data_IF_446453058966
#
_entry.id   IF_446453058966
#
_cell.length_a   1.000
_cell.length_b   1.000
_cell.length_c   1.000
_cell.angle_alpha   90.00
_cell.angle_beta   90.00
_cell.angle_gamma   90.00
#
_symmetry.space_group_name_H-M   'P 1'
#
loop_
_entity.id
_entity.type
_entity.pdbx_description
1 polymer ?
#
# COMPACT_ATOMS: atom_id res chain seq x y z
N UNK A 1 -27.28 -5.76 -12.02
CA UNK A 1 -27.41 -6.14 -10.36
C UNK A 1 -26.28 -5.79 -9.57
N UNK A 2 -26.12 -4.92 -9.65
CA UNK A 2 -24.74 -4.63 -8.48
C UNK A 2 -25.39 -5.03 -6.54
N UNK A 3 -25.64 -6.07 -6.05
CA UNK A 3 -25.83 -5.79 -4.88
C UNK A 3 -24.45 -6.02 -4.38
N UNK A 4 -24.13 -4.37 -4.04
CA UNK A 4 -23.13 -4.04 -2.95
C UNK A 4 -23.83 -4.69 -1.61
N UNK A 5 -22.99 -5.66 -1.37
CA UNK A 5 -23.72 -6.30 -0.02
C UNK A 5 -22.72 -5.84 0.88
N UNK A 6 -23.75 -5.39 2.18
CA UNK A 6 -24.31 -4.63 3.44
C UNK A 6 -22.98 -5.14 4.12
N UNK A 7 -22.70 -6.51 3.81
CA UNK A 7 -21.53 -6.81 5.10
C UNK A 7 -20.29 -6.74 4.01
N UNK A 8 -19.78 -5.79 3.06
CA UNK A 8 -19.09 -5.09 2.48
C UNK A 8 -18.50 -4.18 2.91
N UNK A 9 -19.58 -3.46 3.27
CA UNK A 9 -19.49 -2.18 3.96
C UNK A 9 -19.06 -2.07 5.33
N UNK A 10 -19.32 -2.61 5.92
CA UNK A 10 -18.75 -2.94 7.40
C UNK A 10 -17.16 -3.39 7.35
N UNK A 11 -16.74 -4.36 6.60
CA UNK A 11 -15.64 -5.05 6.80
C UNK A 11 -14.58 -3.59 6.18
N UNK A 12 -14.64 -3.23 5.05
CA UNK A 12 -13.83 -2.02 4.40
C UNK A 12 -13.98 -0.71 5.02
N UNK A 13 -14.99 -0.27 5.98
CA UNK A 13 -14.42 1.05 6.90
C UNK A 13 -12.82 0.75 7.74
N UNK A 14 -13.06 -0.20 8.33
CA UNK A 14 -11.93 -0.83 8.92
C UNK A 14 -10.68 -0.51 8.41
N UNK A 15 -10.87 -1.64 7.17
CA UNK A 15 -9.74 -1.40 6.23
C UNK A 15 -8.85 0.00 5.70
N UNK A 16 -10.29 0.43 5.33
CA UNK A 16 -9.76 1.75 4.45
C UNK A 16 -9.31 2.77 5.79
N UNK A 17 -9.59 3.22 6.73
CA UNK A 17 -9.39 3.88 7.85
C UNK A 17 -7.75 3.24 8.48
N UNK A 18 -7.63 2.06 8.33
CA UNK A 18 -6.08 1.61 8.94
C UNK A 18 -5.32 1.58 7.59
N UNK A 19 -5.47 1.53 6.36
CA UNK A 19 -5.45 1.63 5.41
C UNK A 19 -4.50 3.34 5.18
N UNK A 20 -5.55 4.32 5.20
CA UNK A 20 -5.50 5.61 5.30
C UNK A 20 -4.20 6.11 6.83
N UNK A 21 -4.48 5.64 7.70
CA UNK A 21 -3.66 6.03 8.80
C UNK A 21 -2.02 5.24 8.40
N UNK A 22 -2.13 4.01 8.37
CA UNK A 22 -0.85 3.54 8.04
C UNK A 22 -0.18 4.32 6.58
N UNK A 23 -0.67 5.09 6.06
CA UNK A 23 0.09 5.73 5.16
C UNK A 23 0.53 7.28 5.20
N UNK A 24 -0.38 7.75 6.10
CA UNK A 24 -0.75 9.53 6.64
C UNK A 24 0.92 9.51 7.67
N UNK A 25 1.35 8.72 8.78
CA UNK A 25 2.03 8.14 9.93
C UNK A 25 2.99 7.39 9.05
N UNK A 26 3.54 6.72 7.89
CA UNK A 26 4.34 6.35 7.31
C UNK A 26 5.32 7.57 6.77
N UNK A 27 4.27 8.02 5.96
CA UNK A 27 5.13 9.70 5.45
C UNK A 27 5.39 10.86 6.28
N UNK A 28 4.76 10.65 7.40
CA UNK A 28 6.02 11.68 8.60
C UNK A 28 7.10 11.39 8.94
N UNK A 29 7.36 9.66 8.35
CA UNK A 29 8.91 9.32 8.89
C UNK A 29 9.85 9.55 7.29
N UNK A 30 10.17 10.73 7.28
CA UNK A 30 10.79 11.16 6.20
C UNK A 30 11.75 10.35 5.85
N UNK A 31 12.99 9.93 6.61
CA UNK A 31 13.86 9.06 7.13
C UNK A 31 13.72 7.66 6.33
N UNK A 32 12.93 7.00 6.77
CA UNK A 32 12.42 6.18 6.67
C UNK A 32 12.00 6.02 4.81
N UNK A 33 10.80 6.79 4.80
CA UNK A 33 10.11 6.71 3.11
C UNK A 33 11.45 7.28 2.45
N UNK A 34 12.65 8.03 2.60
CA UNK A 34 13.45 8.45 1.85
C UNK A 34 14.40 7.43 1.40
N UNK A 35 15.16 6.56 2.75
CA UNK A 35 15.92 5.17 2.63
C UNK A 35 15.23 4.19 1.86
N UNK A 36 13.95 4.30 1.74
CA UNK A 36 13.26 2.84 0.98
C UNK A 36 13.07 3.84 -0.71
N UNK A 37 12.91 4.63 -1.16
CA UNK A 37 12.18 5.18 -1.96
C UNK A 37 14.01 5.54 -2.87
N UNK A 38 15.06 5.93 -2.11
CA UNK A 38 16.06 4.91 -2.57
C UNK A 38 16.47 3.68 -3.21
N UNK A 39 16.23 3.08 -2.52
CA UNK A 39 16.51 1.46 -2.87
C UNK A 39 15.12 1.03 -3.67
N UNK A 40 13.90 1.47 -4.14
CA UNK A 40 13.17 0.99 -5.11
C UNK A 40 12.11 0.05 -4.18
N UNK A 41 12.11 0.22 -2.37
CA UNK A 41 11.71 -0.80 -1.92
C UNK A 41 10.40 -0.48 -1.01
N UNK A 42 10.07 0.86 -0.99
CA UNK A 42 9.35 1.36 -0.02
C UNK A 42 7.50 0.66 -0.39
N UNK A 43 7.21 0.58 -1.91
CA UNK A 43 5.95 -0.36 -2.06
C UNK A 43 6.03 -1.75 -0.88
N UNK A 44 6.91 -2.44 -0.72
CA UNK A 44 7.28 -4.07 -0.33
C UNK A 44 7.26 -3.86 0.59
N UNK A 45 8.04 -2.54 1.81
CA UNK A 45 7.59 -2.44 3.06
C UNK A 45 6.19 -1.84 3.70
N UNK A 46 5.63 -1.00 2.60
CA UNK A 46 4.53 -0.40 3.46
C UNK A 46 3.28 -1.60 2.81
N UNK A 47 3.53 -2.40 2.19
CA UNK A 47 2.83 -4.20 2.00
C UNK A 47 2.82 -4.32 3.12
N UNK A 48 4.13 -4.83 3.85
CA UNK A 48 4.02 -6.16 4.19
C UNK A 48 3.68 -5.41 5.93
N UNK A 49 3.69 -3.96 6.42
CA UNK A 49 3.71 -3.46 7.37
C UNK A 49 1.97 -3.57 7.67
N UNK A 50 1.23 -3.04 6.03
CA UNK A 50 -0.15 -2.98 6.19
C UNK A 50 -0.81 -4.28 6.48
N UNK A 51 -0.19 -5.39 5.62
CA UNK A 51 -0.54 -6.91 5.84
C UNK A 51 -0.26 -7.25 7.37
N UNK A 52 0.58 -7.11 8.23
CA UNK A 52 0.57 -7.40 9.51
C UNK A 52 -0.40 -6.30 10.81
N UNK A 53 -0.78 -5.13 10.19
CA UNK A 53 -1.27 -4.62 10.50
C UNK A 53 -2.88 -4.38 10.75
N UNK A 54 -3.25 -5.16 9.59
CA UNK A 54 -4.54 -5.44 9.24
C UNK A 54 -4.82 -7.47 9.88
N UNK A 55 -3.89 -8.03 10.09
CA UNK A 55 -4.04 -9.19 10.81
C UNK A 55 -4.20 -8.29 12.04
N UNK A 56 -3.12 -8.09 12.72
CA UNK A 56 -3.02 -7.85 13.94
C UNK A 56 -4.56 -6.92 14.35
N UNK A 57 -5.50 -5.96 13.74
CA UNK A 57 -6.51 -5.73 14.31
C UNK A 57 -8.20 -6.55 14.29
N UNK A 58 -7.81 -7.81 14.07
CA UNK A 58 -8.79 -9.00 13.96
C UNK A 58 -9.80 -8.78 12.98
N UNK A 59 -9.54 -7.62 12.05
CA UNK A 59 -10.42 -7.19 11.02
C UNK A 59 -10.97 -8.06 10.35
N UNK A 60 -9.89 -9.02 9.59
CA UNK A 60 -9.33 -9.81 8.84
C UNK A 60 -8.92 -10.97 8.99
N UNK A 61 -9.55 -12.12 8.59
CA UNK A 61 -8.42 -13.51 8.69
C UNK A 61 -7.65 -13.48 7.43
N UNK A 62 -6.25 -14.04 8.14
CA UNK A 62 -5.08 -14.39 7.29
C UNK A 62 -5.24 -14.94 5.37
N UNK A 63 -6.61 -15.77 5.56
CA UNK A 63 -6.62 -16.37 4.36
C UNK A 63 -7.73 -15.50 3.30
N UNK A 64 -8.02 -14.74 3.84
CA UNK A 64 -8.34 -13.19 2.77
C UNK A 64 -7.28 -12.29 2.13
N UNK A 65 -6.33 -12.21 2.78
CA UNK A 65 -5.02 -11.08 2.70
C UNK A 65 -4.06 -12.03 1.85
N UNK A 66 -3.85 -11.66 0.39
CA UNK A 66 -2.55 -12.08 -0.38
C UNK A 66 -1.63 -10.44 -0.59
N UNK A 67 -0.66 -10.91 -0.34
CA UNK A 67 0.41 -9.99 -0.45
C UNK A 67 0.51 -10.27 -2.21
N UNK A 68 0.69 -9.20 -3.07
CA UNK A 68 1.27 -9.43 -4.27
C UNK A 68 2.66 -8.52 -4.68
N UNK A 69 3.37 -9.14 -5.41
CA UNK A 69 4.33 -8.60 -6.30
C UNK A 69 4.03 -8.73 -7.78
N UNK A 70 4.97 -7.80 -8.00
CA UNK A 70 4.80 -7.53 -9.91
C UNK A 70 5.10 -6.45 -10.42
N UNK A 71 4.58 -5.49 -11.24
CA UNK A 71 4.56 -4.60 -11.76
C UNK A 71 3.19 -3.58 -12.33
N UNK A 72 3.62 -2.16 -11.98
CA UNK A 72 2.14 -1.48 -12.38
C UNK A 72 2.43 -0.71 -14.05
N UNK A 73 1.36 -0.67 -14.61
CA UNK A 73 1.30 -0.18 -16.08
C UNK A 73 0.81 1.52 -15.79
N UNK A 74 1.05 2.35 -15.93
CA UNK A 74 0.11 3.90 -15.64
C UNK A 74 0.20 4.34 -17.32
N UNK A 75 -1.11 4.08 -17.98
CA UNK A 75 -1.31 4.78 -19.06
C UNK A 75 -1.12 6.31 -18.86
N UNK A 76 -0.48 6.65 -19.54
CA UNK A 76 -0.57 8.64 -20.57
C UNK A 76 -1.86 9.13 -20.90
N UNK A 77 -2.09 9.77 -20.26
CA UNK A 77 -2.69 10.71 -21.25
C UNK A 77 -2.25 11.30 -22.87
N UNK A 78 -3.12 10.83 -23.46
CA UNK A 78 -3.08 11.37 -24.97
C UNK A 78 -2.36 12.58 -25.58
N UNK A 79 -2.63 13.59 -24.66
CA UNK A 79 -1.51 14.97 -24.99
C UNK A 79 -0.27 14.59 -23.80
N UNK A 80 0.25 13.59 -23.16
CA UNK A 80 1.31 13.59 -22.10
C UNK A 80 2.47 13.92 -23.09
N UNK A 81 3.57 14.77 -22.40
CA UNK A 81 4.86 14.76 -23.15
C UNK A 81 5.96 13.73 -23.68
N UNK A 82 5.91 12.53 -22.57
CA UNK A 82 6.12 11.77 -22.38
C UNK A 82 5.47 10.67 -23.26
N UNK A 83 4.38 10.74 -23.62
CA UNK A 83 3.60 9.20 -24.52
C UNK A 83 4.61 8.18 -25.19
N UNK A 84 4.78 9.13 -26.76
CA UNK A 84 5.44 8.20 -27.86
C UNK A 84 6.58 7.85 -27.06
N UNK A 85 7.70 8.32 -26.38
CA UNK A 85 8.94 7.24 -25.60
C UNK A 85 9.08 6.30 -24.70
N UNK A 86 7.77 6.43 -24.41
CA UNK A 86 7.19 5.05 -22.93
C UNK A 86 6.35 3.92 -23.83
N UNK A 87 6.30 3.96 -25.04
CA UNK A 87 5.12 3.35 -25.95
C UNK A 87 3.66 3.41 -24.77
N UNK A 88 3.17 4.45 -24.66
CA UNK A 88 1.84 4.72 -23.98
C UNK A 88 1.65 4.82 -22.82
N UNK A 89 3.00 4.26 -21.54
CA UNK A 89 2.98 4.38 -20.72
C UNK A 89 3.99 3.78 -19.78
N UNK A 90 4.01 4.17 -18.08
CA UNK A 90 5.15 4.03 -17.43
C UNK A 90 4.75 2.88 -16.77
N UNK A 91 6.01 2.13 -17.06
CA UNK A 91 6.06 0.76 -15.93
C UNK A 91 7.20 0.61 -14.96
N UNK A 92 6.95 -0.09 -14.14
CA UNK A 92 7.69 -0.16 -13.04
C UNK A 92 7.47 -1.23 -11.77
N UNK A 93 8.15 -1.90 -11.01
CA UNK A 93 7.95 -2.80 -10.04
C UNK A 93 6.93 -2.32 -9.10
N UNK A 94 5.39 -3.09 -8.37
CA UNK A 94 5.07 -2.93 -7.71
C UNK A 94 4.89 -4.18 -6.87
N UNK A 95 4.45 -3.69 -5.62
CA UNK A 95 3.70 -4.65 -4.74
C UNK A 95 2.38 -3.78 -3.55
N UNK A 96 1.29 -4.77 -3.58
CA UNK A 96 0.31 -4.38 -2.97
C UNK A 96 -0.65 -5.40 -2.21
N UNK A 97 -1.98 -5.18 -1.58
CA UNK A 97 -1.95 -6.52 -0.73
C UNK A 97 -3.54 -6.51 -1.49
N UNK A 98 -4.05 -7.83 -1.86
CA UNK A 98 -5.90 -7.86 -2.17
C UNK A 98 -6.26 -8.93 -1.06
N UNK A 99 -7.52 -7.79 -1.04
CA UNK A 99 -8.05 -8.40 0.29
C UNK A 99 -9.92 -8.69 -0.43
N UNK A 100 -10.01 -10.14 -0.53
CA UNK A 100 -11.16 -10.42 -1.29
C UNK A 100 -11.23 -10.08 -2.96
N UNK A 101 -10.13 -9.59 -3.54
CA UNK A 101 -9.99 -9.10 -5.06
C UNK A 101 -9.76 -7.35 -4.89
N UNK A 102 -10.17 -7.12 -4.18
CA UNK A 102 -9.84 -5.46 -4.08
C UNK A 102 -8.92 -5.46 -3.79
N UNK A 103 -8.23 -4.15 -4.62
CA UNK A 103 -6.55 -3.97 -3.74
C UNK A 103 -6.21 -2.93 -2.59
N UNK A 104 -5.68 -3.08 -1.56
CA UNK A 104 -5.20 -1.93 -1.16
C UNK A 104 -3.71 -1.60 -0.99
N UNK A 105 -3.58 -0.54 -1.07
CA UNK A 105 -2.17 -0.07 -1.65
C UNK A 105 -1.91 1.53 -0.80
N UNK A 106 -0.93 1.57 0.00
CA UNK A 106 -0.78 2.81 1.02
C UNK A 106 0.75 3.56 -0.39
N UNK A 107 1.05 3.21 -1.42
CA UNK A 107 2.12 3.52 -2.37
C UNK A 107 1.55 3.79 -3.84
N UNK A 108 0.14 3.55 -4.12
CA UNK A 108 -0.02 3.50 -5.68
C UNK A 108 0.11 4.80 -6.09
N UNK A 109 -0.67 6.03 -5.42
CA UNK A 109 -0.55 7.12 -5.37
C UNK A 109 0.50 7.90 -5.79
N UNK A 110 1.62 7.71 -5.42
CA UNK A 110 2.90 8.33 -5.63
C UNK A 110 3.39 8.41 -7.17
N UNK A 111 2.80 6.87 -7.85
CA UNK A 111 3.22 6.62 -9.28
C UNK A 111 1.95 7.89 -9.61
N UNK A 112 1.11 7.97 -9.83
CA UNK A 112 -0.27 8.71 -10.46
C UNK A 112 0.33 10.27 -10.52
N UNK A 113 0.97 10.66 -8.95
CA UNK A 113 1.17 12.13 -8.39
C UNK A 113 2.19 12.21 -9.09
N UNK A 114 3.24 11.16 -9.77
CA UNK A 114 4.40 11.61 -10.28
C UNK A 114 4.23 11.98 -11.60
N UNK A 115 3.11 11.85 -12.00
CA UNK A 115 2.87 12.15 -13.71
C UNK A 115 1.77 12.76 -13.87
N UNK A 116 0.80 13.39 -12.98
CA UNK A 116 -0.48 14.21 -12.75
C UNK A 116 -0.71 14.42 -11.32
N UNK A 117 0.23 15.31 -11.03
CA UNK A 117 -0.06 16.27 -9.82
C UNK A 117 -1.28 16.60 -9.53
N UNK A 118 -1.84 17.38 -10.57
CA UNK A 118 -2.98 18.21 -10.22
C UNK A 118 -4.69 17.32 -10.41
N UNK A 119 -4.17 16.13 -10.67
CA UNK A 119 -5.76 15.15 -10.85
C UNK A 119 -5.84 14.58 -9.97
N UNK A 120 -4.91 14.16 -9.54
CA UNK A 120 -5.39 12.77 -8.37
C UNK A 120 -5.33 13.69 -6.32
N UNK A 121 -6.35 14.15 -6.33
CA UNK A 121 -6.13 14.83 -4.72
C UNK A 121 -7.14 14.29 -4.20
N UNK A 122 -7.87 13.09 -4.72
CA UNK A 122 -8.12 12.40 -3.79
C UNK A 122 -7.54 10.51 -3.55
N UNK A 123 -7.57 10.30 -2.03
CA UNK A 123 -7.14 9.03 -1.82
C UNK A 123 -7.87 7.81 -2.40
N UNK A 124 -7.80 6.92 -3.41
CA UNK A 124 -8.27 5.95 -3.16
C UNK A 124 -7.39 4.47 -3.00
N UNK A 125 -7.54 4.79 -1.73
CA UNK A 125 -6.45 3.43 -0.84
C UNK A 125 -6.84 1.65 -1.38
N UNK A 126 -8.62 2.19 -1.94
CA UNK A 126 -9.17 0.70 -1.83
C UNK A 126 -9.93 0.87 -3.28
N UNK A 127 -9.90 0.02 -4.28
CA UNK A 127 -10.41 -0.04 -5.63
C UNK A 127 -10.67 -1.18 -6.34
N UNK A 128 -11.32 -1.33 -7.30
CA UNK A 128 -11.22 -2.26 -7.82
C UNK A 128 -10.41 -1.70 -9.91
N UNK A 129 -9.99 -0.34 -9.35
CA UNK A 129 -8.78 0.09 -10.61
C UNK A 129 -8.56 1.30 -10.33
N UNK A 130 -7.02 1.89 -10.17
CA UNK A 130 -6.57 2.58 -9.60
C UNK A 130 -5.94 3.90 -10.40
N UNK A 131 -7.20 4.14 -11.17
CA UNK A 131 -6.88 5.59 -11.90
C UNK A 131 -6.03 5.91 -13.16
N UNK A 132 -6.14 4.55 -14.31
CA UNK A 132 -5.67 4.68 -15.21
C UNK A 132 -4.66 3.62 -14.97
N UNK A 133 -3.95 3.55 -13.77
CA UNK A 133 -2.96 2.19 -13.54
C UNK A 133 -3.71 1.17 -13.13
N UNK A 134 -2.77 0.27 -13.97
CA UNK A 134 -3.35 -1.48 -14.12
C UNK A 134 -1.85 -2.16 -13.42
N UNK A 135 -2.47 -3.27 -12.10
CA UNK A 135 -1.78 -3.68 -11.55
C UNK A 135 -1.65 -5.67 -12.32
N UNK A 136 -0.38 -5.74 -11.89
CA UNK A 136 -0.50 -7.16 -12.80
C UNK A 136 1.01 -7.52 -11.82
N UNK A 137 0.62 -9.20 -11.30
CA UNK A 137 1.68 -9.45 -10.20
C UNK A 137 1.14 -11.64 -9.95
N UNK A 138 1.95 -11.67 -9.16
CA UNK A 138 1.35 -12.89 -8.36
C UNK A 138 1.38 -12.94 -7.18
N UNK A 139 0.50 -13.48 -6.91
CA UNK A 139 0.21 -13.99 -5.33
C UNK A 139 1.44 -14.22 -4.67
N UNK A 140 1.74 -13.81 -3.52
CA UNK A 140 3.09 -14.34 -3.01
C UNK A 140 2.96 -15.32 -1.82
N UNK A 141 3.69 -15.85 -1.69
CA UNK A 141 3.38 -16.88 -0.08
C UNK A 141 3.15 -16.20 1.54
N UNK A 142 2.65 -16.54 2.18
CA UNK A 142 2.81 -16.38 3.61
C UNK A 142 4.22 -16.43 4.11
N UNK A 143 5.41 -17.01 3.87
CA UNK A 143 6.22 -17.06 3.81
C UNK A 143 7.48 -16.43 3.54
N UNK A 144 7.18 -15.74 2.53
CA UNK A 144 7.58 -14.27 1.65
C UNK A 144 7.54 -12.95 2.52
N UNK A 145 6.23 -12.84 3.00
CA UNK A 145 5.83 -12.17 3.71
C UNK A 145 6.40 -11.56 5.13
N UNK A 146 6.61 -13.06 5.83
CA UNK A 146 7.24 -13.39 7.50
C UNK A 146 8.70 -13.02 7.04
N UNK A 147 9.29 -13.34 5.81
CA UNK A 147 10.79 -13.31 5.38
C UNK A 147 10.96 -12.03 5.14
N UNK A 148 10.28 -10.63 4.64
CA UNK A 148 10.58 -9.03 4.40
C UNK A 148 10.49 -8.81 5.26
N UNK A 149 9.05 -8.75 6.82
CA UNK A 149 9.02 -8.68 7.82
C UNK A 149 9.92 -8.93 9.10
N UNK A 150 10.38 -10.01 9.10
CA UNK A 150 11.84 -10.85 10.24
C UNK A 150 12.81 -9.96 9.47
N UNK A 151 13.37 -11.13 8.31
CA UNK A 151 14.54 -10.60 7.88
C UNK A 151 14.91 -9.58 7.22
N UNK A 152 14.06 -8.79 6.40
CA UNK A 152 14.62 -7.53 5.95
C UNK A 152 14.05 -5.61 6.79
N UNK A 153 13.16 -5.99 7.41
CA UNK A 153 12.84 -4.80 8.19
C UNK A 153 13.07 -4.76 9.36
N UNK A 154 12.81 -5.74 10.69
CA UNK A 154 12.63 -5.81 11.96
C UNK A 154 14.38 -6.47 12.27
N UNK A 155 14.71 -7.61 11.72
CA UNK A 155 15.82 -7.53 12.04
C UNK A 155 16.91 -6.26 11.33
N UNK A 156 17.21 -5.85 10.50
CA UNK A 156 18.00 -4.76 10.25
C UNK A 156 17.57 -3.43 10.94
N UNK A 157 16.60 -3.22 11.79
CA UNK A 157 15.89 -1.99 13.09
C UNK A 157 16.85 -2.43 14.31
N UNK A 158 17.61 -3.58 14.63
CA UNK A 158 17.35 -4.51 15.78
C UNK A 158 16.15 -4.29 16.53
N UNK A 159 15.31 -4.98 15.55
CA UNK A 159 14.10 -5.37 16.88
C UNK A 159 13.42 -6.77 16.03
N UNK A 160 12.53 -7.35 17.26
CA UNK A 160 11.79 -8.55 16.32
C UNK A 160 10.75 -8.14 15.80
N UNK A 161 10.20 -9.04 15.15
CA UNK A 161 8.86 -8.37 14.27
C UNK A 161 7.50 -7.67 15.05
N UNK A 162 7.38 -8.44 15.93
CA UNK A 162 6.62 -8.14 16.86
C UNK A 162 7.30 -6.32 17.72
N UNK A 163 7.83 -6.43 18.09
CA UNK A 163 8.58 -5.03 18.32
C UNK A 163 8.39 -3.88 17.08
N UNK A 164 8.79 -4.35 16.07
CA UNK A 164 8.71 -3.83 14.91
C UNK A 164 6.94 -3.05 14.10
N UNK A 165 6.41 -4.01 14.81
CA UNK A 165 4.99 -3.95 14.79
C UNK A 165 4.64 -2.49 15.42
N UNK A 166 4.54 -2.89 16.97
CA UNK A 166 3.93 -2.41 17.75
C UNK A 166 4.84 -0.86 17.45
N UNK A 167 6.60 -0.64 17.20
CA UNK A 167 6.85 0.68 16.76
C UNK A 167 5.77 1.05 15.81
N UNK A 168 5.46 0.91 14.83
CA UNK A 168 4.31 1.38 14.03
C UNK A 168 3.01 1.69 14.76
N UNK A 169 2.77 1.07 15.05
CA UNK A 169 1.79 1.43 15.66
C UNK A 169 1.53 2.65 16.63
N UNK A 170 2.53 3.08 17.10
CA UNK A 170 2.71 3.94 17.98
C UNK A 170 2.95 5.20 17.44
N UNK A 171 3.21 4.82 16.44
CA UNK A 171 4.14 6.45 15.35
C UNK A 171 2.08 6.44 15.17
N UNK A 172 1.40 5.62 14.16
CA UNK A 172 0.35 5.52 13.95
C UNK A 172 -1.06 6.34 14.98
N UNK A 173 -1.09 6.04 16.30
CA UNK A 173 -1.76 6.57 17.80
C UNK A 173 -0.89 7.74 17.51
N UNK A 174 0.09 8.38 17.80
CA UNK A 174 1.36 9.44 17.62
C UNK A 174 0.28 10.42 16.69
N UNK A 175 0.37 10.11 15.46
CA UNK A 175 -0.31 10.83 14.47
C UNK A 175 -1.86 10.99 14.52
N UNK A 176 -2.56 9.88 15.11
CA UNK A 176 -4.15 9.88 15.29
C UNK A 176 -4.45 11.61 16.25
N UNK A 177 -3.83 11.41 17.57
CA UNK A 177 -4.06 12.17 18.68
C UNK A 177 -3.47 13.59 18.10
N UNK A 178 -1.86 13.94 17.31
CA UNK A 178 -2.06 15.00 16.80
C UNK A 178 -2.67 16.26 16.00
N UNK A 179 -3.74 14.95 14.61
CA UNK A 179 -4.13 15.67 13.52
C UNK A 179 -6.03 15.07 14.00
N UNK A 180 -6.24 14.98 14.90
CA UNK A 180 -7.71 14.13 14.96
C UNK A 180 -7.92 13.75 13.73
N UNK A 181 -7.34 12.08 13.52
CA UNK A 181 -7.45 11.66 12.22
C UNK A 181 -8.71 10.82 12.56
#
# INVERSE_FOLDING_TARGET
MHTINFFTSQTIKPILYLTKLTHAALYEDHNLVSSFLKKGGLCIYASVLLYYLLLESNEISKNRLSFVQGYYHHEFHDQHIFKNMYQNGAFGLHSYILFEDYVIDTTIHQIAFNFYPDEHKEFNFIGETTGGINLYGFKETNRTVYKYAKKKFAENSNMTTEEWIKYHQSKMNTFQLKFHF
#
